data_IF_958425552643
#
_entry.id   IF_958425552643
#
_cell.length_a   1.000
_cell.length_b   1.000
_cell.length_c   1.000
_cell.angle_alpha   90.00
_cell.angle_beta   90.00
_cell.angle_gamma   90.00
#
_symmetry.space_group_name_H-M   'P 1'
#
loop_
_entity.id
_entity.type
_entity.pdbx_description
1 polymer ?
#
# COMPACT_ATOMS: atom_id res chain seq x y z
N UNK A 1 -47.38 -47.81 30.41
CA UNK A 1 -46.29 -46.49 30.16
C UNK A 1 -45.66 -45.97 30.97
N UNK A 2 -46.67 -45.62 32.36
CA UNK A 2 -45.93 -44.90 33.69
C UNK A 2 -45.33 -46.05 34.75
N UNK A 3 -44.64 -46.89 34.35
CA UNK A 3 -43.56 -47.94 34.85
C UNK A 3 -42.23 -47.64 34.18
N UNK A 4 -41.80 -46.87 33.59
CA UNK A 4 -40.50 -46.52 33.59
C UNK A 4 -39.62 -45.12 34.09
N UNK A 5 -40.72 -44.42 34.44
CA UNK A 5 -40.25 -42.67 34.46
C UNK A 5 -40.10 -43.12 35.91
N UNK A 6 -38.60 -42.76 36.44
CA UNK A 6 -38.21 -42.75 37.74
C UNK A 6 -38.07 -40.86 37.91
N UNK A 7 -39.45 -40.80 39.10
CA UNK A 7 -39.86 -39.63 39.71
C UNK A 7 -39.64 -38.20 39.13
N UNK A 8 -41.59 -37.70 39.36
CA UNK A 8 -41.43 -36.36 39.27
C UNK A 8 -41.74 -35.46 37.89
N UNK A 9 -40.72 -36.38 36.66
CA UNK A 9 -41.10 -35.83 35.16
C UNK A 9 -42.49 -35.96 34.41
N UNK A 10 -43.34 -35.14 34.23
CA UNK A 10 -44.37 -35.64 33.64
C UNK A 10 -44.15 -36.35 32.06
N UNK A 11 -44.65 -37.09 31.46
CA UNK A 11 -44.34 -37.59 29.99
C UNK A 11 -44.49 -36.51 29.64
N UNK A 12 -43.60 -36.33 28.22
CA UNK A 12 -43.30 -35.17 27.18
C UNK A 12 -43.39 -34.10 27.96
N UNK A 13 -42.78 -34.05 28.93
CA UNK A 13 -42.29 -32.29 29.72
C UNK A 13 -40.93 -31.71 29.13
N UNK A 14 -40.38 -30.65 28.89
CA UNK A 14 -39.31 -29.87 28.35
C UNK A 14 -38.19 -30.58 29.22
N UNK A 15 -38.36 -30.87 30.26
CA UNK A 15 -36.92 -31.14 31.17
C UNK A 15 -37.12 -32.69 30.90
N UNK A 16 -38.19 -34.07 30.22
CA UNK A 16 -38.09 -35.07 30.13
C UNK A 16 -37.39 -35.23 28.72
N UNK A 17 -38.09 -34.46 27.44
CA UNK A 17 -37.64 -34.40 26.12
C UNK A 17 -36.12 -33.51 25.82
N UNK A 18 -35.93 -33.08 26.91
CA UNK A 18 -34.29 -32.36 26.93
C UNK A 18 -33.36 -33.63 27.41
N UNK A 19 -33.24 -34.28 28.30
CA UNK A 19 -32.99 -35.45 29.23
C UNK A 19 -32.66 -36.68 27.57
N UNK A 20 -33.99 -37.14 27.30
CA UNK A 20 -34.43 -37.86 26.20
C UNK A 20 -33.13 -37.93 24.61
N UNK A 21 -33.79 -36.29 24.39
CA UNK A 21 -32.35 -35.94 23.47
C UNK A 21 -30.95 -36.34 23.73
N UNK A 22 -30.84 -35.98 25.15
CA UNK A 22 -28.91 -35.67 25.13
C UNK A 22 -28.82 -37.20 25.49
N UNK A 23 -29.72 -38.08 26.42
CA UNK A 23 -29.34 -39.50 25.98
C UNK A 23 -29.13 -40.42 24.88
N UNK A 24 -29.60 -39.73 23.36
CA UNK A 24 -29.88 -40.21 22.26
C UNK A 24 -28.63 -39.93 21.91
N UNK A 25 -28.95 -38.33 21.43
CA UNK A 25 -27.81 -37.45 20.68
C UNK A 25 -26.19 -36.99 21.23
N UNK A 26 -26.39 -37.57 22.49
CA UNK A 26 -25.25 -36.99 23.60
C UNK A 26 -24.05 -35.74 23.34
N UNK A 27 -23.43 -35.73 22.81
CA UNK A 27 -22.02 -34.33 22.60
C UNK A 27 -22.65 -33.90 21.58
N UNK A 28 -23.54 -34.23 20.48
CA UNK A 28 -23.49 -34.11 18.81
C UNK A 28 -24.37 -32.94 19.16
N UNK A 29 -25.24 -32.67 20.13
CA UNK A 29 -26.03 -31.08 20.38
C UNK A 29 -25.86 -30.26 21.27
N UNK A 30 -26.46 -28.96 21.11
CA UNK A 30 -26.73 -28.11 21.99
C UNK A 30 -27.90 -27.72 21.82
N UNK A 31 -28.31 -27.27 23.45
CA UNK A 31 -29.63 -27.20 24.12
C UNK A 31 -29.01 -25.75 24.20
N UNK A 32 -29.78 -24.85 24.21
CA UNK A 32 -29.70 -22.87 24.30
C UNK A 32 -31.21 -22.53 25.12
N UNK A 33 -30.93 -22.34 26.32
CA UNK A 33 -31.84 -21.71 26.79
C UNK A 33 -31.99 -20.19 27.02
N UNK A 34 -32.54 -19.68 26.58
CA UNK A 34 -33.22 -18.02 27.01
C UNK A 34 -34.33 -18.27 27.80
N UNK A 35 -33.90 -17.01 28.47
CA UNK A 35 -35.34 -16.43 29.55
C UNK A 35 -35.89 -15.60 29.05
N UNK A 36 -37.50 -16.41 28.69
CA UNK A 36 -38.58 -15.40 28.21
C UNK A 36 -38.77 -16.19 26.94
N UNK A 37 -37.79 -17.42 26.52
CA UNK A 37 -38.07 -17.95 24.88
C UNK A 37 -38.42 -18.97 24.98
N UNK A 38 -38.66 -20.04 24.10
CA UNK A 38 -38.38 -21.46 23.73
C UNK A 38 -37.54 -22.40 23.67
N UNK A 39 -36.92 -23.13 24.37
CA UNK A 39 -35.50 -24.23 24.39
C UNK A 39 -35.39 -24.02 22.79
N UNK A 40 -34.18 -24.00 22.26
CA UNK A 40 -33.56 -24.04 21.21
C UNK A 40 -32.63 -25.09 21.08
N UNK A 41 -32.84 -26.19 20.42
CA UNK A 41 -31.98 -27.69 19.99
C UNK A 41 -31.37 -27.31 18.75
N UNK A 42 -30.20 -27.54 18.44
CA UNK A 42 -29.26 -27.64 17.34
C UNK A 42 -28.21 -28.55 17.38
N UNK A 43 -27.52 -28.88 16.34
CA UNK A 43 -26.22 -29.55 16.10
C UNK A 43 -25.32 -29.04 16.20
N UNK A 44 -24.03 -29.23 16.98
CA UNK A 44 -22.92 -28.64 17.74
C UNK A 44 -21.71 -28.06 16.33
N UNK A 45 -22.51 -28.76 15.46
CA UNK A 45 -21.50 -28.15 14.11
C UNK A 45 -21.81 -26.99 13.40
N UNK A 46 -23.50 -27.13 13.37
CA UNK A 46 -24.41 -26.27 13.11
C UNK A 46 -24.36 -24.78 13.53
N UNK A 47 -24.15 -24.95 15.38
CA UNK A 47 -24.04 -24.30 16.23
C UNK A 47 -22.99 -23.35 15.52
N UNK A 48 -21.68 -24.08 15.44
CA UNK A 48 -20.22 -23.39 15.69
C UNK A 48 -20.40 -22.71 14.04
N UNK A 49 -20.92 -23.31 13.18
CA UNK A 49 -21.21 -22.59 11.86
C UNK A 49 -21.75 -21.40 12.03
N UNK A 50 -23.14 -21.42 12.40
CA UNK A 50 -24.09 -20.05 12.90
C UNK A 50 -22.77 -19.08 13.70
N UNK A 51 -22.21 -19.77 14.41
CA UNK A 51 -21.50 -18.47 15.59
C UNK A 51 -20.68 -18.41 14.63
N UNK A 52 -19.55 -18.95 14.38
CA UNK A 52 -18.69 -18.05 13.40
C UNK A 52 -18.91 -17.63 11.65
N UNK A 53 -20.10 -17.76 11.53
CA UNK A 53 -20.62 -16.53 10.36
C UNK A 53 -21.17 -15.16 11.27
N UNK A 54 -21.47 -15.46 12.47
CA UNK A 54 -21.86 -14.14 12.81
C UNK A 54 -20.66 -13.04 13.70
N UNK A 55 -19.36 -14.12 13.98
CA UNK A 55 -18.53 -12.97 14.40
C UNK A 55 -17.61 -12.86 13.16
N UNK A 56 -18.17 -13.46 11.53
CA UNK A 56 -17.14 -12.80 10.23
C UNK A 56 -18.40 -11.69 9.85
N UNK A 57 -19.64 -11.98 10.11
CA UNK A 57 -19.90 -11.03 9.59
C UNK A 57 -19.64 -9.25 9.99
N UNK A 58 -19.48 -8.27 9.40
CA UNK A 58 -19.23 -6.67 9.82
C UNK A 58 -20.36 -6.24 10.37
N UNK A 59 -20.01 -6.33 11.94
CA UNK A 59 -20.67 -6.26 13.03
C UNK A 59 -21.22 -4.39 12.52
N UNK A 60 -22.34 -4.13 12.41
CA UNK A 60 -22.79 -2.83 12.90
C UNK A 60 -22.06 -2.12 13.85
N UNK A 61 -20.63 -2.22 13.67
CA UNK A 61 -19.74 -1.24 14.59
C UNK A 61 -20.14 0.46 14.90
N UNK A 62 -20.52 1.17 16.05
CA UNK A 62 -20.50 2.34 15.58
C UNK A 62 -19.39 2.95 14.95
N UNK A 63 -20.18 4.38 14.09
CA UNK A 63 -19.11 4.87 13.53
C UNK A 63 -18.16 5.09 14.01
N UNK A 64 -18.29 5.82 15.04
CA UNK A 64 -16.76 6.69 15.60
C UNK A 64 -15.82 5.84 15.98
N UNK A 65 -16.46 3.92 16.24
CA UNK A 65 -15.15 3.51 16.81
C UNK A 65 -14.51 3.23 15.77
N UNK A 66 -15.12 2.19 14.64
CA UNK A 66 -14.42 2.15 13.02
C UNK A 66 -13.31 3.33 12.46
N UNK A 67 -13.85 4.67 13.01
CA UNK A 67 -12.81 5.81 12.75
C UNK A 67 -11.77 5.50 13.77
N UNK A 68 -12.29 5.19 14.92
CA UNK A 68 -10.58 5.60 16.13
C UNK A 68 -9.56 4.48 15.64
N UNK A 69 -10.74 2.88 14.68
CA UNK A 69 -9.37 2.07 14.62
C UNK A 69 -8.54 2.36 13.19
N UNK A 70 -9.85 3.33 12.55
CA UNK A 70 -8.80 3.64 10.94
C UNK A 70 -7.79 4.71 11.48
N UNK A 71 -7.96 5.40 12.47
CA UNK A 71 -7.23 6.64 12.83
C UNK A 71 -5.42 6.01 13.65
N UNK A 72 -6.05 4.60 14.21
CA UNK A 72 -5.11 4.03 15.09
C UNK A 72 -3.88 3.32 14.11
N UNK A 73 -4.79 3.21 12.45
CA UNK A 73 -3.84 2.16 11.49
C UNK A 73 -3.04 3.05 10.77
N UNK A 74 -4.01 4.24 10.62
CA UNK A 74 -3.05 5.45 9.74
C UNK A 74 -1.94 5.53 10.78
N UNK A 75 -2.24 6.16 12.45
CA UNK A 75 -0.61 6.46 12.76
C UNK A 75 0.31 5.41 12.87
N UNK A 76 -0.22 3.92 12.55
CA UNK A 76 0.85 3.10 12.84
C UNK A 76 1.66 2.98 11.65
N UNK A 77 1.12 2.92 10.32
CA UNK A 77 1.67 2.98 8.89
C UNK A 77 2.38 4.83 8.74
N UNK A 78 2.20 5.41 9.22
CA UNK A 78 2.42 7.02 9.72
C UNK A 78 4.13 7.00 10.91
N UNK A 79 4.46 5.81 11.50
CA UNK A 79 4.99 5.50 12.44
C UNK A 79 6.28 4.93 11.68
N UNK A 80 5.92 4.37 10.89
CA UNK A 80 6.75 3.16 10.34
C UNK A 80 7.59 3.83 8.85
N UNK A 81 6.54 4.98 7.84
CA UNK A 81 6.99 6.18 7.31
C UNK A 81 8.13 6.42 7.76
N UNK A 82 8.09 6.97 9.29
CA UNK A 82 9.00 7.91 9.64
C UNK A 82 10.10 6.98 10.15
N UNK A 83 10.50 5.66 10.95
CA UNK A 83 11.33 4.88 10.72
C UNK A 83 12.27 4.87 9.43
N UNK A 84 11.58 4.88 7.80
CA UNK A 84 12.49 4.42 7.25
C UNK A 84 13.69 5.75 7.42
N UNK A 85 15.35 4.58 6.82
CA UNK A 85 16.15 5.53 6.81
C UNK A 85 16.28 6.16 5.37
N UNK A 86 16.26 7.82 5.74
CA UNK A 86 16.35 8.48 4.49
C UNK A 86 17.82 8.87 3.77
N UNK A 87 18.03 9.14 2.68
CA UNK A 87 19.36 9.63 2.29
C UNK A 87 18.87 10.37 1.03
N UNK A 88 19.22 11.92 1.38
CA UNK A 88 19.35 12.91 0.76
C UNK A 88 20.47 13.14 -0.24
N UNK A 89 21.49 13.01 -0.23
CA UNK A 89 23.02 13.29 -0.57
C UNK A 89 23.37 12.76 -1.65
N UNK A 90 22.76 11.29 -2.28
CA UNK A 90 22.72 10.26 -2.64
C UNK A 90 21.14 10.27 -3.83
N UNK A 91 21.43 10.53 -4.94
CA UNK A 91 20.07 10.44 -6.13
C UNK A 91 19.56 8.94 -6.10
N UNK A 92 18.95 8.70 -6.57
CA UNK A 92 18.83 7.67 -7.22
C UNK A 92 18.63 6.58 -8.52
N UNK A 93 19.44 5.80 -8.74
CA UNK A 93 19.92 5.26 -9.82
C UNK A 93 18.43 5.20 -10.93
N UNK A 94 19.11 5.70 -12.20
CA UNK A 94 17.63 5.35 -13.28
C UNK A 94 17.42 3.88 -13.18
N UNK A 95 18.03 3.02 -13.07
CA UNK A 95 18.01 1.75 -12.95
C UNK A 95 16.85 1.24 -12.12
N UNK A 96 16.46 1.77 -10.86
CA UNK A 96 15.42 1.99 -9.84
C UNK A 96 14.32 2.18 -10.47
N UNK A 97 13.91 2.47 -11.49
CA UNK A 97 12.82 3.04 -11.95
C UNK A 97 12.04 2.08 -12.33
N UNK A 98 12.65 1.09 -13.38
CA UNK A 98 11.97 -0.45 -13.81
C UNK A 98 12.42 -1.01 -12.74
N UNK A 99 13.15 -1.35 -11.76
CA UNK A 99 13.05 -2.20 -11.01
C UNK A 99 11.93 -2.34 -9.95
N UNK A 100 11.48 -3.87 -9.84
CA UNK A 100 9.69 -4.10 -8.61
C UNK A 100 10.42 -3.88 -7.68
N UNK A 101 11.80 -4.60 -7.39
CA UNK A 101 12.84 -4.95 -5.77
C UNK A 101 12.86 -3.78 -5.21
N UNK A 102 13.32 -3.03 -6.14
CA UNK A 102 14.15 -1.85 -5.71
C UNK A 102 13.01 -0.70 -5.16
N UNK A 103 11.76 -0.69 -5.77
CA UNK A 103 10.61 0.12 -5.81
C UNK A 103 9.86 -0.52 -4.45
N UNK A 104 9.75 -1.81 -4.34
CA UNK A 104 9.22 -2.41 -3.40
C UNK A 104 9.66 -2.49 -1.83
N UNK A 105 11.12 -2.02 -2.19
CA UNK A 105 11.91 -1.94 -0.89
C UNK A 105 12.29 -0.59 -0.23
N UNK A 106 11.70 0.01 -1.38
CA UNK A 106 11.57 1.90 -0.48
C UNK A 106 10.73 1.69 -0.21
N UNK A 107 8.95 1.21 0.07
CA UNK A 107 8.41 1.26 0.75
C UNK A 107 8.33 0.39 2.11
N UNK A 108 7.53 1.12 3.25
CA UNK A 108 7.30 0.24 4.43
C UNK A 108 6.35 -0.81 4.38
N UNK A 109 6.59 -2.34 5.30
CA UNK A 109 5.77 -3.46 4.70
C UNK A 109 4.42 -3.14 4.85
N UNK A 110 3.81 -2.46 5.95
CA UNK A 110 2.64 -1.30 6.54
C UNK A 110 1.98 -0.98 5.43
N UNK A 111 2.64 0.13 4.85
CA UNK A 111 1.61 0.75 3.91
C UNK A 111 1.68 -0.02 2.41
N UNK A 112 3.02 -0.71 2.66
CA UNK A 112 2.80 -1.98 1.16
C UNK A 112 1.20 -2.96 1.19
N UNK A 113 1.67 -3.58 2.13
CA UNK A 113 0.24 -4.61 2.46
C UNK A 113 -1.17 -3.06 2.57
N UNK A 114 -1.69 -2.52 3.40
CA UNK A 114 -2.70 -1.38 3.24
C UNK A 114 -3.02 -1.13 1.19
N UNK A 115 -1.84 -0.84 0.94
CA UNK A 115 -1.88 0.08 -0.15
C UNK A 115 -2.07 -1.33 -1.73
N UNK A 116 -2.17 -2.74 -0.73
CA UNK A 116 -2.14 -3.79 -2.05
C UNK A 116 -3.62 -4.33 -1.74
N UNK A 117 -4.17 -3.85 -0.10
CA UNK A 117 -5.05 -4.67 -0.02
C UNK A 117 -6.86 -3.47 -0.54
N UNK A 118 -6.17 -2.18 -0.43
CA UNK A 118 -7.10 -1.28 -0.77
C UNK A 118 -7.25 -1.10 -2.31
N UNK A 119 -5.53 -0.94 -3.01
CA UNK A 119 -6.17 -1.19 -4.35
C UNK A 119 -5.91 -2.73 -4.83
N UNK A 120 -7.35 -3.25 -5.23
CA UNK A 120 -7.31 -4.76 -5.72
C UNK A 120 -7.43 -4.69 -7.13
N UNK A 121 -5.53 -4.18 -7.93
CA UNK A 121 -5.14 -3.97 -8.66
C UNK A 121 -5.20 -5.17 -9.14
N UNK A 122 -5.49 -5.87 -10.67
CA UNK A 122 -5.62 -6.30 -11.55
C UNK A 122 -3.99 -5.55 -13.04
N UNK A 123 -3.68 -4.40 -12.12
CA UNK A 123 -2.49 -4.04 -12.85
C UNK A 123 -1.65 -3.80 -12.10
N UNK A 124 -0.43 -3.42 -13.16
CA UNK A 124 1.10 -3.75 -12.89
C UNK A 124 1.13 -3.03 -11.17
N UNK A 125 2.41 -4.05 -10.63
CA UNK A 125 2.62 -3.82 -9.07
C UNK A 125 3.14 -2.00 -8.99
N UNK A 126 3.92 -1.59 -10.38
CA UNK A 126 4.74 -0.28 -10.53
C UNK A 126 3.81 0.55 -10.07
N UNK A 127 2.27 0.44 -10.36
CA UNK A 127 1.31 1.65 -9.85
C UNK A 127 0.97 1.70 -8.64
N UNK A 128 1.23 0.63 -7.99
CA UNK A 128 0.74 0.83 -6.47
C UNK A 128 2.10 1.22 -5.57
N UNK A 129 3.36 1.00 -5.99
CA UNK A 129 4.79 1.40 -5.76
C UNK A 129 4.78 2.89 -6.08
N UNK A 130 4.15 3.43 -7.18
CA UNK A 130 4.23 4.82 -7.53
C UNK A 130 3.20 5.54 -6.60
N UNK A 131 2.05 5.19 -6.49
CA UNK A 131 1.34 5.71 -5.14
C UNK A 131 1.55 5.80 -3.70
N UNK A 132 2.70 4.81 -3.85
CA UNK A 132 3.49 4.57 -1.95
C UNK A 132 3.91 5.37 -2.10
N UNK A 133 5.32 5.71 -3.28
CA UNK A 133 6.09 6.80 -3.33
C UNK A 133 6.02 8.44 -3.07
N UNK A 134 4.48 8.45 -3.54
CA UNK A 134 3.87 10.15 -3.78
C UNK A 134 3.21 10.01 -1.70
N UNK A 135 2.87 9.11 -1.28
CA UNK A 135 2.25 9.13 -0.14
C UNK A 135 3.35 8.93 0.73
N UNK A 136 4.71 8.65 0.42
CA UNK A 136 5.92 8.62 1.47
C UNK A 136 6.69 10.07 0.91
N UNK A 137 6.52 10.64 0.23
CA UNK A 137 7.02 12.04 -0.45
C UNK A 137 6.20 13.09 0.45
N UNK A 138 5.13 12.87 0.32
CA UNK A 138 3.85 13.44 0.89
C UNK A 138 3.99 13.54 2.71
N UNK A 139 4.15 12.98 2.97
CA UNK A 139 4.38 12.54 4.57
C UNK A 139 5.48 12.64 5.26
N UNK A 140 6.42 12.89 4.40
CA UNK A 140 7.95 13.23 4.80
C UNK A 140 8.62 14.27 3.64
N UNK A 141 7.85 15.80 3.19
CA UNK A 141 8.43 16.60 2.56
C UNK A 141 9.31 16.76 2.49
N UNK A 142 10.47 17.14 1.53
CA UNK A 142 11.66 17.57 1.24
C UNK A 142 12.60 16.17 2.30
N UNK A 143 12.38 15.33 3.16
CA UNK A 143 13.65 14.18 3.25
C UNK A 143 13.97 12.85 2.28
N UNK A 144 12.28 12.77 1.68
CA UNK A 144 12.33 11.83 0.70
C UNK A 144 12.90 12.29 -0.76
N UNK A 145 13.51 11.43 -1.29
CA UNK A 145 13.48 11.44 -2.92
C UNK A 145 13.20 10.15 -3.85
N UNK A 146 11.86 10.86 -3.77
CA UNK A 146 10.77 9.46 -4.34
C UNK A 146 11.57 8.82 -6.07
N UNK A 147 12.37 7.74 -6.01
CA UNK A 147 12.67 7.60 -7.45
C UNK A 147 11.98 7.67 -8.72
N UNK A 148 10.84 7.27 -8.34
CA UNK A 148 9.41 7.44 -9.44
C UNK A 148 9.04 8.85 -9.66
N UNK A 149 9.62 9.47 -8.79
CA UNK A 149 8.85 11.18 -9.14
C UNK A 149 10.22 11.89 -9.46
N UNK A 150 11.55 11.66 -9.49
CA UNK A 150 12.63 12.01 -10.06
C UNK A 150 12.85 11.16 -11.35
N UNK A 151 12.65 10.30 -11.83
CA UNK A 151 12.58 9.32 -13.20
C UNK A 151 11.95 10.31 -13.67
N UNK A 152 10.59 10.11 -13.64
CA UNK A 152 9.36 11.27 -14.34
C UNK A 152 9.68 12.30 -14.76
N UNK A 153 10.14 13.10 -13.77
CA UNK A 153 10.59 14.36 -13.89
C UNK A 153 12.09 14.81 -14.75
N UNK A 154 13.08 13.77 -15.07
CA UNK A 154 13.97 13.55 -15.72
C UNK A 154 13.67 13.21 -17.25
N UNK A 155 12.62 12.23 -17.05
CA UNK A 155 11.86 11.65 -18.57
C UNK A 155 11.19 12.85 -18.79
N UNK A 156 10.44 13.78 -18.64
CA UNK A 156 9.94 15.30 -19.32
C UNK A 156 10.67 15.64 -19.58
N UNK A 157 11.83 16.19 -18.92
CA UNK A 157 12.73 16.82 -19.34
C UNK A 157 13.49 16.78 -19.85
N UNK A 158 13.81 15.46 -20.93
CA UNK A 158 14.71 14.87 -21.70
C UNK A 158 13.85 14.88 -23.51
N UNK A 159 12.24 14.56 -23.13
CA UNK A 159 11.18 14.14 -24.25
C UNK A 159 11.18 15.75 -24.70
N UNK A 160 10.32 17.14 -23.17
CA UNK A 160 9.90 17.95 -24.09
C UNK A 160 10.87 18.92 -23.41
N UNK A 161 11.69 19.10 -22.95
CA UNK A 161 12.56 20.18 -22.64
C UNK A 161 11.56 21.78 -21.73
N UNK A 162 10.62 21.27 -21.67
CA UNK A 162 9.33 22.23 -21.01
C UNK A 162 9.65 22.63 -19.68
N UNK A 163 10.19 23.58 -18.83
CA UNK A 163 9.89 23.30 -17.70
C UNK A 163 8.56 24.16 -17.19
N UNK A 164 7.89 24.70 -18.26
CA UNK A 164 6.79 24.82 -17.64
C UNK A 164 5.65 23.84 -17.56
N UNK A 165 5.84 22.48 -18.33
CA UNK A 165 5.28 21.24 -18.03
C UNK A 165 5.38 20.62 -16.25
N UNK A 166 6.60 20.41 -16.16
CA UNK A 166 7.42 20.11 -14.89
C UNK A 166 6.98 21.16 -13.89
N UNK A 167 6.91 22.14 -13.96
CA UNK A 167 6.46 23.09 -12.70
C UNK A 167 4.50 22.60 -12.64
N UNK A 168 3.92 22.49 -13.38
CA UNK A 168 2.93 22.22 -13.48
C UNK A 168 2.66 20.88 -13.18
N UNK A 169 3.24 19.97 -13.27
CA UNK A 169 3.16 18.76 -12.98
C UNK A 169 3.52 18.44 -11.32
N UNK A 170 4.49 18.91 -10.91
CA UNK A 170 5.57 19.35 -9.50
C UNK A 170 4.42 19.58 -8.90
N UNK A 171 3.93 21.28 -9.00
CA UNK A 171 2.79 21.00 -8.09
C UNK A 171 1.68 20.52 -8.12
N UNK A 172 1.20 19.59 -9.26
CA UNK A 172 0.10 18.51 -8.78
C UNK A 172 0.76 17.21 -7.94
N UNK A 173 2.06 16.98 -7.45
CA UNK A 173 2.82 16.70 -6.88
C UNK A 173 3.32 15.40 -7.74
N UNK A 174 2.89 15.12 -8.83
CA UNK A 174 3.40 14.19 -9.82
C UNK A 174 4.65 13.72 -10.13
N UNK A 175 5.46 14.79 -9.92
CA UNK A 175 7.22 14.79 -10.27
C UNK A 175 7.75 15.72 -9.12
N UNK A 176 8.85 15.61 -9.36
CA UNK A 176 10.33 16.41 -9.14
C UNK A 176 10.17 18.03 -9.33
N UNK A 177 10.74 18.84 -8.99
CA UNK A 177 10.52 20.24 -9.38
C UNK A 177 11.77 20.58 -10.68
N UNK A 178 11.29 21.45 -10.92
CA UNK A 178 12.36 21.18 -12.61
C UNK A 178 14.19 21.60 -11.41
N UNK A 179 14.13 22.17 -11.11
CA UNK A 179 15.25 22.76 -9.93
C UNK A 179 15.95 21.76 -9.13
N UNK A 180 15.17 20.83 -8.92
CA UNK A 180 15.98 19.48 -8.36
C UNK A 180 16.31 18.43 -9.70
N UNK A 181 15.68 18.65 -10.55
CA UNK A 181 16.29 17.93 -11.74
C UNK A 181 17.31 18.14 -12.75
N UNK A 182 17.48 19.63 -12.92
CA UNK A 182 18.84 20.16 -12.97
C UNK A 182 19.90 19.89 -11.92
N UNK A 183 19.53 19.60 -10.66
CA UNK A 183 20.93 18.99 -9.66
C UNK A 183 21.10 18.26 -10.46
N UNK A 184 20.08 16.93 -10.31
CA UNK A 184 20.47 15.72 -10.68
C UNK A 184 21.08 15.83 -11.85
N UNK A 185 20.96 16.19 -13.03
CA UNK A 185 21.45 16.19 -13.96
C UNK A 185 23.51 16.49 -13.91
N UNK A 186 22.91 17.89 -12.84
CA UNK A 186 24.76 18.12 -12.94
C UNK A 186 25.52 17.04 -11.88
N UNK A 187 24.85 16.47 -11.17
CA UNK A 187 25.12 15.61 -10.33
C UNK A 187 25.52 14.40 -11.00
N UNK A 188 24.66 13.89 -12.22
CA UNK A 188 25.12 12.83 -12.72
C UNK A 188 26.58 12.99 -13.74
N UNK A 189 26.48 14.11 -14.17
CA UNK A 189 27.80 14.79 -15.31
C UNK A 189 28.69 14.55 -14.55
N UNK A 190 29.01 15.02 -13.27
CA UNK A 190 30.03 14.74 -12.32
C UNK A 190 30.16 13.83 -11.68
N UNK A 191 29.43 12.05 -11.21
CA UNK A 191 29.58 10.60 -11.70
C UNK A 191 30.34 10.21 -12.94
N UNK A 192 30.20 11.00 -14.23
CA UNK A 192 30.18 10.23 -15.09
C UNK A 192 31.43 10.19 -15.76
N UNK A 193 32.46 11.48 -15.04
CA UNK A 193 33.83 11.83 -15.12
C UNK A 193 33.66 13.10 -16.71
N UNK A 194 33.00 13.22 -17.12
CA UNK A 194 32.17 14.55 -17.97
C UNK A 194 32.92 15.46 -18.29
N UNK A 195 33.98 15.66 -17.57
CA UNK A 195 34.68 17.20 -17.29
C UNK A 195 35.85 16.94 -18.06
N UNK A 196 36.23 18.34 -18.66
CA UNK A 196 37.29 18.76 -19.41
C UNK A 196 38.67 18.19 -19.18
N UNK A 197 39.32 17.07 -19.85
CA UNK A 197 40.90 17.02 -19.18
C UNK A 197 41.42 18.15 -18.73
N UNK A 198 41.94 18.31 -17.61
CA UNK A 198 42.63 19.82 -17.24
C UNK A 198 43.91 19.79 -18.09
N UNK A 199 44.48 19.34 -19.44
CA UNK A 199 45.49 19.58 -19.86
C UNK A 199 45.17 19.76 -21.18
N UNK A 200 44.29 21.02 -21.46
CA UNK A 200 43.71 21.58 -22.25
C UNK A 200 44.86 22.99 -22.55
N UNK A 201 45.35 22.80 -23.26
CA UNK A 201 46.47 23.96 -23.74
C UNK A 201 45.80 25.21 -24.49
N UNK A 202 46.29 27.13 -24.09
CA UNK A 202 45.42 28.07 -24.57
C UNK A 202 45.19 27.68 -25.90
N UNK A 203 46.07 27.17 -26.70
CA UNK A 203 45.21 27.05 -28.10
C UNK A 203 44.56 25.87 -28.85
N UNK A 204 43.41 25.15 -27.90
CA UNK A 204 42.72 24.20 -28.33
C UNK A 204 41.53 24.94 -28.34
N UNK A 205 40.52 25.00 -29.82
CA UNK A 205 38.81 25.53 -29.41
C UNK A 205 38.53 23.90 -29.61
N UNK A 206 37.68 23.70 -28.58
CA UNK A 206 36.70 22.80 -28.48
C UNK A 206 35.62 23.21 -28.61
N UNK A 207 35.18 22.25 -29.39
CA UNK A 207 33.53 21.89 -30.10
C UNK A 207 32.81 21.30 -29.02
N UNK A 208 32.04 21.89 -28.19
CA UNK A 208 30.86 21.15 -27.59
C UNK A 208 29.95 20.98 -28.22
N UNK A 209 29.54 19.71 -29.18
CA UNK A 209 28.71 19.37 -29.98
C UNK A 209 27.34 19.21 -29.03
N UNK A 210 26.00 19.78 -28.60
CA UNK A 210 25.20 19.35 -27.86
C UNK A 210 24.54 18.74 -28.49
N UNK A 211 23.57 17.57 -28.33
CA UNK A 211 22.47 16.44 -29.31
C UNK A 211 21.57 17.06 -29.42
N UNK A 212 21.37 18.44 -30.14
CA UNK A 212 20.58 19.14 -30.55
C UNK A 212 20.39 20.17 -31.44
N UNK A 213 22.18 20.10 -31.69
CA UNK A 213 22.52 21.24 -32.66
C UNK A 213 21.91 19.99 -34.46
N UNK A 214 20.50 20.78 -34.86
CA UNK A 214 19.90 20.58 -35.97
C UNK A 214 21.28 20.80 -37.21
N UNK A 215 21.91 20.19 -37.65
CA UNK A 215 23.00 20.33 -38.77
C UNK A 215 22.07 19.80 -40.10
N UNK A 216 20.89 20.81 -39.76
CA UNK A 216 20.52 20.78 -41.34
C UNK A 216 21.60 21.56 -42.57
N UNK A 217 22.25 20.74 -42.89
CA UNK A 217 23.12 21.78 -43.94
C UNK A 217 22.24 21.45 -45.23
N UNK A 218 21.17 21.59 -45.13
CA UNK A 218 20.91 21.92 -46.61
C UNK A 218 18.81 22.74 -46.91
N UNK A 219 19.55 23.40 -45.61
CA UNK A 219 18.48 25.31 -45.73
C UNK A 219 19.36 26.15 -45.67
N UNK A 220 19.99 26.76 -46.95
CA UNK A 220 20.51 28.44 -46.29
C UNK A 220 18.91 29.00 -46.61
N UNK A 221 19.20 29.89 -45.03
CA UNK A 221 18.88 31.20 -45.36
C UNK A 221 19.34 31.93 -44.03
#
# INVERSE_FOLDING_TARGET
MKEYCRNEDDPYSSKYMKRKLLDHFGPSIVIVEINGKPDAVTFKMTASEILHEFYNQPKDEDIQVKQNRLIAAAKLILNDIKRIPTNKEVYPDPSILSSIIANQEFLPATLRTFLTTLLKSTTSDIKIYSVGQGVMQTTRPRVIMAPLQVGLGIQLHHHFSSKYLIDVLHTLGFCSSYGEILKFKSSAAVSQETYLPNDVDDHTIMFSSADNVDHNLQTLD
#
